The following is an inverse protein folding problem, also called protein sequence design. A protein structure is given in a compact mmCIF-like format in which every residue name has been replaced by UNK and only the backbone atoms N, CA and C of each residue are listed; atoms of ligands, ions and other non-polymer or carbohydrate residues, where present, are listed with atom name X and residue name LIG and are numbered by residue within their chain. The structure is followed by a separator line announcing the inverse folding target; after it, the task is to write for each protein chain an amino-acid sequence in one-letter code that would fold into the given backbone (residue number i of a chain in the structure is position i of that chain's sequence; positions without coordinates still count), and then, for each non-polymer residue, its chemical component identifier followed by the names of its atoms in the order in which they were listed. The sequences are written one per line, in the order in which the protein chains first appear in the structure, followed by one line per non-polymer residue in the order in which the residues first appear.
data_IF_242990421060
#
_entry.id   IF_242990421060
#
_cell.length_a   1.000
_cell.length_b   1.000
_cell.length_c   1.000
_cell.angle_alpha   90.00
_cell.angle_beta   90.00
_cell.angle_gamma   90.00
#
_symmetry.space_group_name_H-M   'P 1'
#
loop_
_entity.id
_entity.type
_entity.pdbx_description
1 polymer ?
#
# COMPACT_ATOMS: atom_id res chain seq x y z
N UNK A 1 -15.99 1.20 -7.78
CA UNK A 1 -15.43 2.03 -7.09
C UNK A 1 -15.62 2.77 -8.13
N UNK A 2 -15.21 4.07 -7.35
CA UNK A 2 -15.49 5.55 -7.64
C UNK A 2 -14.01 5.86 -8.61
N UNK A 3 -14.07 7.04 -10.04
CA UNK A 3 -13.08 7.14 -10.93
C UNK A 3 -11.86 7.83 -9.56
N UNK A 4 -12.27 8.39 -8.56
CA UNK A 4 -11.45 9.03 -7.75
C UNK A 4 -10.65 7.96 -7.12
N UNK A 5 -11.04 7.03 -7.03
CA UNK A 5 -10.51 6.01 -5.69
C UNK A 5 -9.91 5.40 -6.70
N UNK A 6 -9.74 5.01 -7.96
CA UNK A 6 -9.14 4.36 -8.88
C UNK A 6 -7.95 5.20 -8.88
N UNK A 7 -8.16 6.39 -8.82
CA UNK A 7 -6.57 7.36 -9.21
C UNK A 7 -6.17 7.79 -8.02
N UNK A 8 -6.06 7.49 -6.93
CA UNK A 8 -5.59 7.58 -5.51
C UNK A 8 -5.09 6.20 -5.27
N UNK A 9 -5.71 4.75 -5.55
CA UNK A 9 -4.70 3.67 -5.78
C UNK A 9 -3.64 3.41 -6.75
N UNK A 10 -3.69 3.96 -8.27
CA UNK A 10 -2.61 3.42 -9.20
C UNK A 10 -1.33 4.71 -8.97
N UNK A 11 -1.78 6.30 -8.02
CA UNK A 11 -1.16 6.85 -8.19
C UNK A 11 -0.04 6.38 -6.52
N UNK A 12 -0.45 6.15 -5.43
CA UNK A 12 0.04 5.34 -4.47
C UNK A 12 0.85 4.20 -5.36
N UNK A 13 0.42 3.68 -6.07
CA UNK A 13 0.96 2.00 -6.42
C UNK A 13 2.19 1.96 -7.20
N UNK A 14 2.15 3.59 -8.44
CA UNK A 14 3.06 3.78 -8.92
C UNK A 14 4.45 4.39 -8.09
N UNK A 15 4.09 4.88 -7.04
CA UNK A 15 5.04 5.50 -6.10
C UNK A 15 6.00 4.48 -5.46
N UNK A 16 5.29 3.44 -4.78
CA UNK A 16 5.45 2.29 -4.46
C UNK A 16 6.28 1.40 -5.25
N UNK A 17 5.99 1.40 -6.56
CA UNK A 17 7.02 0.83 -7.48
C UNK A 17 8.24 1.64 -7.70
N UNK A 18 8.32 3.00 -7.79
CA UNK A 18 9.59 3.90 -8.04
C UNK A 18 10.38 3.37 -6.99
N UNK A 19 10.04 3.68 -5.61
CA UNK A 19 11.17 3.23 -4.32
C UNK A 19 12.04 2.29 -4.58
N UNK A 20 10.95 0.63 -4.32
CA UNK A 20 12.04 0.25 -3.85
C UNK A 20 10.92 -1.47 -3.89
N UNK A 21 9.71 -1.15 -4.08
CA UNK A 21 9.31 -2.49 -3.91
C UNK A 21 8.62 -2.85 -5.59
N UNK A 22 8.78 -4.55 -5.18
CA UNK A 22 8.01 -5.20 -7.08
C UNK A 22 6.91 -6.22 -6.92
N UNK A 23 6.49 -6.91 -5.41
CA UNK A 23 5.89 -7.51 -5.22
C UNK A 23 4.96 -6.69 -4.25
N UNK A 24 3.75 -6.45 -4.56
CA UNK A 24 3.02 -5.51 -3.13
C UNK A 24 1.58 -5.62 -4.06
N UNK A 25 0.70 -4.89 -3.51
CA UNK A 25 -0.39 -4.57 -3.82
C UNK A 25 -0.92 -2.98 -2.66
N UNK A 26 -1.76 -1.99 -2.97
CA UNK A 26 -2.51 -1.18 -2.51
C UNK A 26 -4.30 -1.70 -2.49
N UNK A 27 -4.50 -1.58 -0.74
CA UNK A 27 -6.42 -2.06 -0.93
C UNK A 27 -6.31 -0.72 -0.52
N UNK A 28 -7.92 0.07 -0.76
CA UNK A 28 -8.39 0.93 -0.46
C UNK A 28 -9.82 0.54 0.55
N UNK A 29 -9.96 0.74 1.64
CA UNK A 29 -11.17 1.29 2.33
C UNK A 29 -11.51 2.14 3.19
N UNK A 30 -12.38 2.96 2.87
CA UNK A 30 -12.69 3.83 3.91
C UNK A 30 -11.60 5.57 3.74
N UNK A 31 -10.88 5.64 2.43
CA UNK A 31 -10.44 6.48 1.98
C UNK A 31 -8.68 6.23 3.47
N UNK A 32 -8.47 5.11 3.52
CA UNK A 32 -7.15 4.12 4.40
C UNK A 32 -6.41 3.42 3.34
N UNK A 33 -5.12 3.70 2.90
CA UNK A 33 -4.54 3.07 1.77
C UNK A 33 -3.97 1.54 3.01
N UNK A 34 -4.20 0.24 2.56
CA UNK A 34 -3.65 -0.43 3.39
C UNK A 34 -2.44 -0.97 2.43
N UNK A 35 -1.06 -1.22 2.87
CA UNK A 35 -0.45 -2.06 1.93
C UNK A 35 -0.16 -3.01 1.96
N UNK A 36 -0.08 -4.31 1.07
CA UNK A 36 0.23 -5.22 1.26
C UNK A 36 1.54 -5.48 0.64
N UNK A 37 2.75 -5.88 1.53
CA UNK A 37 3.75 -6.56 0.71
C UNK A 37 4.43 -8.06 1.17
N UNK A 38 4.71 -8.30 0.11
CA UNK A 38 5.81 -9.68 -0.11
C UNK A 38 6.83 -9.86 1.34
N UNK A 39 6.50 -10.71 2.26
CA UNK A 39 7.78 -11.22 2.98
C UNK A 39 8.55 -10.83 2.62
N UNK A 40 9.61 -11.05 1.85
CA UNK A 40 10.84 -10.50 1.32
C UNK A 40 11.02 -9.21 1.06
N UNK A 41 9.97 -8.41 0.85
CA UNK A 41 9.60 -6.82 0.89
C UNK A 41 9.20 -6.01 2.46
N UNK A 42 8.66 -6.97 3.27
CA UNK A 42 8.40 -6.19 4.89
C UNK A 42 9.83 -5.89 5.08
N UNK A 43 10.81 -6.36 5.46
CA UNK A 43 12.03 -5.74 5.87
C UNK A 43 12.36 -4.10 5.50
N UNK A 44 12.29 -4.28 4.12
CA UNK A 44 12.76 -2.81 3.64
C UNK A 44 11.34 -1.66 3.72
N UNK A 45 10.52 -1.82 3.87
CA UNK A 45 9.22 -1.63 4.50
C UNK A 45 9.48 -0.66 5.96
N UNK A 46 10.01 -2.11 6.53
CA UNK A 46 9.89 -0.89 8.01
C UNK A 46 11.17 -0.38 8.55
N UNK A 47 11.82 0.03 7.06
CA UNK A 47 12.92 1.02 7.57
C UNK A 47 12.64 2.30 7.60
N UNK A 48 12.53 2.86 8.53
CA UNK A 48 11.67 4.30 9.41
C UNK A 48 11.84 5.67 8.09
N UNK A 49 12.71 5.81 7.53
CA UNK A 49 12.94 6.72 6.40
C UNK A 49 11.77 5.97 5.24
N UNK A 50 11.54 5.20 4.61
CA UNK A 50 10.75 4.43 3.68
C UNK A 50 9.34 4.86 4.17
N UNK A 51 9.45 4.50 5.29
CA UNK A 51 7.49 4.35 6.55
C UNK A 51 7.68 6.39 6.28
N UNK A 52 8.32 6.46 6.87
CA UNK A 52 7.93 8.15 6.59
C UNK A 52 8.00 8.95 5.72
N UNK A 53 8.25 8.52 4.37
CA UNK A 53 8.45 8.88 2.60
C UNK A 53 7.01 8.08 2.11
N UNK A 54 6.66 7.01 2.35
CA UNK A 54 5.66 6.47 1.96
C UNK A 54 4.32 7.04 2.63
N UNK A 55 4.31 7.58 3.81
CA UNK A 55 3.05 7.90 4.73
C UNK A 55 2.87 9.34 4.29
N UNK A 56 4.02 10.20 4.30
CA UNK A 56 4.05 11.45 3.92
C UNK A 56 3.24 11.60 2.28
N UNK A 57 4.00 10.59 1.36
CA UNK A 57 3.58 10.53 -0.17
C UNK A 57 1.59 10.38 -0.21
N UNK A 58 1.71 9.47 0.21
CA UNK A 58 0.38 9.03 0.49
C UNK A 58 -0.98 9.52 1.08
N UNK A 59 -0.71 10.55 1.84
CA UNK A 59 -1.24 11.50 2.55
C UNK A 59 -1.25 12.84 1.64
N UNK A 60 -0.64 13.35 1.04
CA UNK A 60 -0.50 13.91 -0.47
C UNK A 60 -1.29 13.73 -1.42
N UNK A 61 -1.39 12.53 -1.74
CA UNK A 61 -2.59 11.52 -2.71
C UNK A 61 -3.57 12.10 -2.41
N UNK A 62 -4.26 11.93 -0.74
CA UNK A 62 -5.66 11.91 -0.37
C UNK A 62 -5.55 10.87 0.77
N UNK A 63 -4.94 9.87 0.99
CA UNK A 63 -5.11 9.05 2.32
C UNK A 63 -5.63 9.28 3.35
N UNK A 64 -6.48 9.31 4.21
CA UNK A 64 -6.53 9.66 6.03
C UNK A 64 -5.17 9.01 6.69
N UNK A 65 -5.01 7.51 6.32
CA UNK A 65 -4.23 7.09 6.92
C UNK A 65 -3.49 6.01 5.90
N UNK A 66 -2.66 5.27 6.50
CA UNK A 66 -1.83 4.42 5.81
C UNK A 66 -1.55 3.05 6.49
N UNK A 67 -1.54 2.30 6.11
CA UNK A 67 -1.66 1.11 7.36
C UNK A 67 -1.08 -0.51 6.56
N UNK A 68 -0.39 -0.77 7.16
CA UNK A 68 0.41 -2.29 6.87
C UNK A 68 -0.10 -3.55 7.09
N UNK A 69 -0.90 -4.50 5.84
CA UNK A 69 -1.38 -5.80 6.17
C UNK A 69 -0.07 -6.64 6.57
N UNK A 70 -0.45 -6.73 7.96
CA UNK A 70 0.67 -7.94 8.94
C UNK A 70 1.15 -9.33 8.31
N UNK A 71 -0.36 -9.63 7.65
CA UNK A 71 -0.29 -10.79 6.80
C UNK A 71 0.36 -11.19 5.39
N UNK A 72 0.57 -9.85 4.91
CA UNK A 72 1.04 -9.38 3.54
C UNK A 72 0.40 -9.77 2.38
N UNK A 73 1.40 -9.96 1.01
CA UNK A 73 1.29 -10.37 0.05
C UNK A 73 1.31 -11.64 -0.13
N UNK A 74 0.24 -12.76 -0.35
CA UNK A 74 0.22 -14.42 -0.40
C UNK A 74 -0.21 -14.61 -1.58
N UNK A 75 0.14 -15.45 -2.77
CA UNK A 75 -0.86 -16.04 -3.73
C UNK A 75 -2.16 -16.58 -3.24
N UNK A 76 -2.25 -17.17 -1.94
CA UNK A 76 -3.31 -17.43 -1.09
C UNK A 76 -4.51 -16.27 -0.38
N UNK A 77 -3.58 -15.10 -0.72
CA UNK A 77 -4.82 -14.12 -0.24
C UNK A 77 -5.03 -13.00 -1.37
N UNK A 78 -4.94 -13.59 -2.11
CA UNK A 78 -5.41 -12.99 -4.04
C UNK A 78 -6.76 -12.69 -3.55
N UNK A 79 -7.56 -12.97 -3.34
CA UNK A 79 -9.09 -13.25 -3.13
C UNK A 79 -9.54 -12.93 -1.79
N UNK A 80 -9.20 -13.44 -0.50
CA UNK A 80 -9.47 -12.94 0.72
C UNK A 80 -9.66 -11.32 0.63
N UNK A 81 -11.30 -10.88 0.60
CA UNK A 81 -11.50 -9.55 0.84
C UNK A 81 -11.11 -10.17 2.68
N UNK A 82 -10.77 -8.86 2.87
CA UNK A 82 -10.97 -8.96 4.22
C UNK A 82 -11.83 -8.77 4.72
N UNK A 83 -12.16 -9.68 5.51
CA UNK A 83 -12.86 -10.14 6.81
C UNK A 83 -13.00 -9.26 7.48
#
# INVERSE_FOLDING_TARGET
MTLNKIYMIDQAEKYLRDIIFTKFRVRYEENIAIIQVSPDEMKKLFNLNVMNEIGKKLKKIGFDYVTVDLFGYSSDNMNKTSI
#
